data_IF_180233234670
#
_entry.id   IF_180233234670
#
_cell.length_a   1.000
_cell.length_b   1.000
_cell.length_c   1.000
_cell.angle_alpha   90.00
_cell.angle_beta   90.00
_cell.angle_gamma   90.00
#
_symmetry.space_group_name_H-M   'P 1'
#
loop_
_entity.id
_entity.type
_entity.pdbx_description
1 polymer ?
#
# COMPACT_ATOMS: atom_id res chain seq x y z
N UNK A 1 -18.95 -24.95 12.25
CA UNK A 1 -18.47 -23.61 11.66
C UNK A 1 -19.15 -24.06 10.23
N UNK A 2 -19.10 -22.95 9.22
CA UNK A 2 -18.92 -23.30 7.67
C UNK A 2 -17.90 -23.78 7.24
N UNK A 3 -17.86 -24.14 6.12
CA UNK A 3 -16.50 -24.18 5.72
C UNK A 3 -15.68 -22.91 5.56
N UNK A 4 -14.22 -23.12 5.55
CA UNK A 4 -13.42 -21.72 5.68
C UNK A 4 -12.09 -22.17 4.93
N UNK A 5 -11.47 -21.02 4.01
CA UNK A 5 -10.64 -20.92 2.73
C UNK A 5 -9.34 -20.28 3.73
N UNK A 6 -8.28 -21.25 4.13
CA UNK A 6 -7.38 -20.69 4.92
C UNK A 6 -6.29 -20.40 3.79
N UNK A 7 -5.38 -19.26 3.75
CA UNK A 7 -3.78 -19.05 2.62
C UNK A 7 -2.88 -19.70 3.39
N UNK A 8 -2.01 -20.58 3.10
CA UNK A 8 -1.12 -20.87 3.57
C UNK A 8 -0.09 -20.80 2.51
N UNK A 9 0.77 -19.70 3.30
CA UNK A 9 1.78 -18.68 2.21
C UNK A 9 3.36 -19.33 2.84
N UNK A 10 4.48 -18.95 1.08
CA UNK A 10 5.51 -19.12 1.53
C UNK A 10 6.55 -18.07 2.20
N UNK A 11 7.46 -18.45 2.88
CA UNK A 11 8.33 -17.63 3.33
C UNK A 11 9.77 -18.12 3.35
N UNK A 12 10.98 -17.85 3.69
CA UNK A 12 12.05 -18.05 3.77
C UNK A 12 12.61 -18.57 4.81
N UNK A 13 12.26 -17.80 6.24
CA UNK A 13 12.15 -17.99 7.32
C UNK A 13 10.93 -17.67 8.26
N UNK A 14 10.76 -18.05 9.10
CA UNK A 14 8.95 -17.68 9.71
C UNK A 14 9.23 -16.67 10.72
N UNK A 15 10.49 -16.00 11.71
CA UNK A 15 10.71 -15.26 12.31
C UNK A 15 10.70 -13.79 12.07
N UNK A 16 11.01 -13.04 10.90
CA UNK A 16 10.59 -12.02 10.23
C UNK A 16 9.27 -11.87 10.02
N UNK A 17 8.21 -12.96 9.57
CA UNK A 17 6.89 -12.93 9.00
C UNK A 17 6.10 -12.46 10.22
N UNK A 18 6.20 -13.47 11.43
CA UNK A 18 5.78 -13.80 12.54
C UNK A 18 5.96 -12.34 13.61
N UNK A 19 7.07 -11.66 13.54
CA UNK A 19 7.36 -10.65 14.16
C UNK A 19 6.57 -9.06 13.34
N UNK A 20 6.24 -9.31 11.60
CA UNK A 20 5.86 -8.37 10.80
C UNK A 20 4.36 -8.29 11.08
N UNK A 21 3.65 -9.56 11.30
CA UNK A 21 1.84 -9.76 11.49
C UNK A 21 1.97 -9.54 13.17
N UNK A 22 2.51 -9.85 13.57
CA UNK A 22 2.16 -9.19 15.44
C UNK A 22 2.45 -7.70 15.28
N UNK A 23 3.11 -6.69 14.82
CA UNK A 23 3.48 -5.78 14.63
C UNK A 23 2.26 -5.20 14.03
N UNK A 24 1.52 -5.91 13.16
CA UNK A 24 0.03 -5.63 11.99
C UNK A 24 -1.10 -6.42 13.57
N UNK A 25 -0.60 -6.22 15.20
CA UNK A 25 -1.55 -6.99 15.65
C UNK A 25 -2.55 -8.14 15.54
N UNK A 26 -1.76 -9.04 15.11
CA UNK A 26 -2.01 -10.96 14.66
C UNK A 26 -1.52 -11.44 15.88
N UNK A 27 -2.07 -12.53 16.72
CA UNK A 27 -1.63 -13.24 17.25
C UNK A 27 -1.00 -14.60 16.65
N UNK A 28 0.44 -14.71 17.26
CA UNK A 28 0.76 -16.10 16.59
C UNK A 28 -0.05 -17.51 17.71
N UNK A 29 -0.86 -18.06 16.88
CA UNK A 29 -1.84 -19.00 17.86
C UNK A 29 -0.89 -20.37 17.37
N UNK A 30 -0.18 -20.50 16.77
CA UNK A 30 0.91 -21.89 16.56
C UNK A 30 1.64 -21.33 15.67
N UNK A 31 3.12 -22.22 16.45
CA UNK A 31 4.50 -22.29 15.62
C UNK A 31 5.30 -23.67 16.24
N UNK A 32 5.68 -23.84 15.04
CA UNK A 32 6.68 -25.19 14.50
C UNK A 32 7.59 -24.74 14.34
N UNK A 33 8.95 -25.22 14.54
CA UNK A 33 10.06 -25.40 14.24
C UNK A 33 11.00 -26.10 13.59
N UNK A 34 10.21 -27.29 13.73
CA UNK A 34 11.40 -28.88 13.27
C UNK A 34 9.84 -29.74 13.40
N UNK A 35 10.42 -30.52 12.16
CA UNK A 35 10.90 -30.77 11.19
C UNK A 35 10.36 -29.84 9.69
N UNK A 36 9.54 -29.80 10.44
CA UNK A 36 8.61 -28.78 9.31
C UNK A 36 8.02 -27.36 9.46
N UNK A 37 8.94 -25.99 9.34
CA UNK A 37 8.56 -24.75 10.10
C UNK A 37 7.97 -24.62 9.73
N UNK A 38 6.80 -24.22 10.58
CA UNK A 38 5.17 -23.75 10.06
C UNK A 38 4.76 -22.70 11.31
N UNK A 39 3.75 -22.05 10.89
CA UNK A 39 3.03 -21.65 12.24
C UNK A 39 1.55 -20.92 11.85
N UNK A 40 0.97 -20.15 12.31
CA UNK A 40 -0.36 -19.71 12.37
C UNK A 40 -0.85 -17.90 12.53
N UNK A 41 -1.26 -17.57 12.43
CA UNK A 41 -1.32 -16.21 12.93
C UNK A 41 -2.35 -15.84 13.01
N UNK A 42 -3.61 -15.33 13.72
CA UNK A 42 -4.95 -14.90 13.53
C UNK A 42 -5.37 -13.64 14.11
N UNK A 43 -6.05 -12.81 13.67
CA UNK A 43 -6.48 -11.47 13.75
C UNK A 43 -7.94 -11.49 13.26
N UNK A 44 -8.80 -11.51 14.61
CA UNK A 44 -10.12 -11.57 14.03
C UNK A 44 -11.11 -12.77 13.13
N UNK A 45 -11.75 -12.23 12.07
CA UNK A 45 -11.65 -13.21 11.07
C UNK A 45 -10.70 -13.43 10.03
N UNK A 46 -9.47 -13.13 10.29
CA UNK A 46 -8.57 -13.65 9.45
C UNK A 46 -7.39 -14.37 10.45
N UNK A 47 -7.35 -15.59 9.08
CA UNK A 47 -6.41 -16.51 9.50
C UNK A 47 -5.29 -16.44 8.47
N UNK A 48 -3.87 -16.46 8.53
CA UNK A 48 -2.79 -16.61 7.52
C UNK A 48 -2.10 -17.52 8.09
N UNK A 49 -1.38 -18.42 7.17
CA UNK A 49 -0.58 -19.61 7.76
C UNK A 49 0.92 -19.77 6.87
N UNK A 50 1.67 -20.00 7.23
CA UNK A 50 3.34 -19.63 6.61
C UNK A 50 3.89 -21.17 6.98
N UNK A 51 4.76 -21.42 5.57
CA UNK A 51 5.73 -22.59 5.62
C UNK A 51 6.68 -21.83 5.39
N UNK A 52 8.09 -22.48 5.61
CA UNK A 52 9.56 -21.93 5.35
C UNK A 52 10.35 -22.79 4.26
N UNK A 53 10.57 -22.50 3.38
CA UNK A 53 10.94 -22.62 1.94
C UNK A 53 12.91 -21.94 1.97
N UNK A 54 14.01 -22.82 2.44
CA UNK A 54 15.32 -22.34 2.18
C UNK A 54 15.53 -21.98 1.08
N UNK A 55 15.33 -22.24 0.18
CA UNK A 55 15.46 -22.00 -1.34
C UNK A 55 14.80 -20.85 -1.74
N UNK A 56 13.78 -20.28 -1.40
CA UNK A 56 13.03 -19.50 -1.66
C UNK A 56 13.31 -17.85 -1.35
N UNK A 57 13.02 -17.31 -2.77
CA UNK A 57 13.28 -15.64 -3.23
C UNK A 57 11.94 -14.45 -2.58
N UNK A 58 11.90 -13.63 -1.41
CA UNK A 58 10.97 -13.03 -0.74
C UNK A 58 10.92 -12.05 -2.62
N UNK A 59 11.99 -11.31 -2.99
CA UNK A 59 12.26 -10.51 -4.03
C UNK A 59 11.25 -10.69 -4.91
N UNK A 60 11.04 -12.44 -5.84
CA UNK A 60 10.33 -12.66 -6.79
C UNK A 60 8.86 -13.18 -6.40
N UNK A 61 8.71 -12.98 -5.07
CA UNK A 61 7.60 -13.88 -5.02
C UNK A 61 6.09 -13.40 -5.83
N UNK A 62 5.12 -14.36 -6.24
CA UNK A 62 3.93 -13.67 -6.92
C UNK A 62 2.78 -14.52 -5.81
N UNK A 63 3.05 -14.72 -4.64
CA UNK A 63 2.05 -15.15 -3.42
C UNK A 63 0.79 -14.54 -3.21
N UNK A 64 -0.11 -14.53 -3.26
CA UNK A 64 -1.16 -13.51 -2.62
C UNK A 64 -2.52 -13.61 -2.05
N UNK A 65 -3.26 -12.88 -1.15
CA UNK A 65 -4.76 -13.48 -0.90
C UNK A 65 -4.93 -12.21 -0.98
N UNK A 66 -6.79 -12.05 -0.42
CA UNK A 66 -7.76 -11.44 -0.68
C UNK A 66 -8.50 -11.14 0.43
N UNK A 67 -7.88 -10.09 1.30
CA UNK A 67 -8.73 -10.32 3.28
C UNK A 67 -9.87 -9.09 2.87
N UNK A 68 -11.33 -9.83 2.68
CA UNK A 68 -12.39 -8.56 2.74
C UNK A 68 -12.90 -8.27 4.28
N UNK A 69 -13.56 -7.08 4.22
CA UNK A 69 -13.77 -6.37 5.63
C UNK A 69 -14.67 -5.64 5.12
N UNK A 70 -15.70 -5.24 6.29
CA UNK A 70 -16.54 -3.90 5.96
C UNK A 70 -15.49 -3.16 6.48
N UNK A 71 -14.78 -2.44 7.45
CA UNK A 71 -14.02 -1.60 7.91
C UNK A 71 -12.36 -1.89 7.37
N UNK A 72 -11.99 -1.34 6.03
CA UNK A 72 -10.82 -1.04 5.66
C UNK A 72 -10.01 0.46 6.15
N UNK A 73 -10.60 1.22 6.08
CA UNK A 73 -10.18 2.29 6.92
C UNK A 73 -9.63 1.95 8.54
N UNK A 74 -10.38 1.53 9.51
CA UNK A 74 -9.70 0.61 10.74
C UNK A 74 -8.85 0.09 10.48
N UNK A 75 -9.04 -1.46 10.12
CA UNK A 75 -7.73 -2.19 9.65
C UNK A 75 -6.34 -1.50 9.09
N UNK A 76 -6.44 -0.68 8.28
CA UNK A 76 -5.48 0.48 7.44
C UNK A 76 -4.83 1.29 8.38
N UNK A 77 -5.63 2.08 9.80
CA UNK A 77 -5.15 2.83 10.57
C UNK A 77 -4.95 1.87 11.77
N UNK A 78 -5.16 0.46 12.00
CA UNK A 78 -4.59 -0.10 13.12
C UNK A 78 -3.36 -0.65 12.36
N UNK A 79 -2.98 -1.28 11.60
CA UNK A 79 -1.70 -1.72 10.91
C UNK A 79 -0.58 -0.55 10.89
N UNK A 80 -0.94 0.45 10.20
CA UNK A 80 -0.05 1.54 10.55
C UNK A 80 0.17 2.02 12.11
N UNK A 81 -0.60 2.02 12.84
CA UNK A 81 -0.36 2.32 14.23
C UNK A 81 0.98 1.62 14.31
N UNK A 82 0.34 0.04 14.70
CA UNK A 82 1.40 -0.85 14.93
C UNK A 82 2.87 -1.14 14.34
N UNK A 83 2.61 -0.87 13.35
CA UNK A 83 4.05 -0.73 12.42
C UNK A 83 5.00 0.57 12.68
N UNK A 84 4.31 1.56 13.33
CA UNK A 84 4.71 2.91 13.31
C UNK A 84 5.89 2.74 15.05
N UNK A 85 4.62 2.26 15.63
CA UNK A 85 5.39 1.58 17.11
C UNK A 85 6.29 0.44 17.13
N UNK A 86 6.16 -0.35 16.51
CA UNK A 86 7.08 -1.54 16.14
C UNK A 86 8.45 -1.27 15.48
N UNK A 87 8.18 -0.48 14.41
CA UNK A 87 9.62 0.05 13.38
C UNK A 87 9.91 1.62 13.35
N UNK A 88 9.39 2.50 14.14
CA UNK A 88 9.64 3.92 14.23
C UNK A 88 8.87 4.54 12.81
N UNK A 89 8.66 4.03 11.54
CA UNK A 89 8.05 4.17 10.59
C UNK A 89 6.96 3.64 10.00
N UNK A 90 6.09 3.78 8.79
CA UNK A 90 5.65 2.89 7.93
C UNK A 90 6.89 2.40 6.62
N UNK A 91 7.04 0.76 6.81
CA UNK A 91 7.48 0.61 5.72
C UNK A 91 7.05 0.91 4.00
N UNK A 92 7.51 1.85 3.30
CA UNK A 92 6.73 2.00 1.92
C UNK A 92 7.17 1.64 0.86
N UNK A 93 8.45 1.38 0.99
CA UNK A 93 9.23 0.63 -0.01
C UNK A 93 10.22 -0.72 0.25
N UNK A 94 10.39 -1.18 -0.68
CA UNK A 94 11.09 -3.04 -0.50
C UNK A 94 10.19 -4.19 0.31
N UNK A 95 10.97 -4.67 1.16
CA UNK A 95 10.04 -6.06 2.17
C UNK A 95 10.28 -5.16 3.41
N UNK A 96 9.32 -5.33 4.29
CA UNK A 96 8.17 -5.51 4.00
C UNK A 96 7.55 -4.15 3.27
N UNK A 97 6.57 -3.77 2.85
CA UNK A 97 6.12 -2.34 2.47
C UNK A 97 4.01 -2.48 3.05
N UNK A 98 3.68 -0.86 2.84
CA UNK A 98 2.40 -0.82 2.69
C UNK A 98 2.29 0.09 2.14
N UNK A 99 1.33 -0.10 1.29
CA UNK A 99 0.57 0.80 0.09
C UNK A 99 -0.40 1.65 0.25
N UNK A 100 -0.76 2.73 -0.72
CA UNK A 100 -1.78 3.82 -0.01
C UNK A 100 -3.22 2.97 0.14
N UNK A 101 -4.22 3.68 0.68
CA UNK A 101 -5.37 2.89 0.57
C UNK A 101 -5.89 4.03 -0.06
N UNK A 102 -6.87 3.66 -1.13
CA UNK A 102 -7.19 4.04 -1.71
C UNK A 102 -8.82 3.14 -2.53
N UNK A 103 -9.72 4.29 -3.31
CA UNK A 103 -10.79 3.82 -3.98
C UNK A 103 -10.39 3.55 -5.39
N UNK A 104 -10.92 2.06 -5.64
CA UNK A 104 -10.19 1.54 -7.27
C UNK A 104 -11.82 1.95 -8.05
N UNK A 105 -11.25 1.54 -9.25
CA UNK A 105 -12.44 2.03 -10.31
C UNK A 105 -13.09 0.87 -10.78
N UNK A 106 -13.14 -0.52 -9.51
CA UNK A 106 -13.77 -1.35 -9.89
C UNK A 106 -14.31 -1.49 -8.29
N UNK A 107 -15.19 -0.73 -7.73
CA UNK A 107 -16.30 -0.38 -6.27
C UNK A 107 -15.32 -1.47 -5.44
N UNK A 108 -13.76 -1.07 -5.16
CA UNK A 108 -13.80 -1.70 -3.85
C UNK A 108 -12.56 -0.25 -3.20
N UNK A 109 -12.60 -0.06 -1.96
CA UNK A 109 -11.43 0.94 -1.32
C UNK A 109 -10.69 -0.31 -0.20
N UNK A 110 -9.53 -0.46 -1.10
CA UNK A 110 -8.42 -1.37 -0.68
C UNK A 110 -6.95 -0.62 -0.28
N UNK A 111 -6.00 -1.67 0.12
CA UNK A 111 -4.39 -1.23 0.31
C UNK A 111 -3.93 -2.27 0.20
N UNK A 112 -2.51 -2.13 -0.67
CA UNK A 112 -2.03 -3.59 -0.09
C UNK A 112 -0.73 -3.51 1.05
N UNK A 113 -0.35 -5.00 1.70
CA UNK A 113 0.29 -5.22 2.38
C UNK A 113 1.22 -6.56 1.71
N UNK A 114 2.62 -6.25 1.36
CA UNK A 114 3.73 -6.98 1.32
C UNK A 114 4.63 -7.49 2.68
N UNK A 115 4.13 -8.54 3.38
CA UNK A 115 5.30 -8.84 4.64
C UNK A 115 6.97 -9.23 3.83
N UNK A 116 7.30 -9.22 5.07
CA UNK A 116 9.16 -9.81 4.57
C UNK A 116 9.45 -11.13 3.75
N UNK A 117 8.44 -12.05 3.78
CA UNK A 117 8.08 -13.67 2.61
C UNK A 117 7.96 -12.91 1.57
N UNK A 118 7.73 -11.25 0.97
CA UNK A 118 7.39 -11.12 0.06
C UNK A 118 5.58 -11.15 -0.60
N UNK A 119 5.04 -12.25 0.40
CA UNK A 119 3.39 -12.52 0.42
C UNK A 119 2.65 -10.63 0.17
N UNK A 120 2.12 -11.00 -0.62
CA UNK A 120 0.88 -9.52 -1.32
C UNK A 120 -0.18 -9.93 -0.31
N UNK A 121 -0.79 -9.26 0.61
CA UNK A 121 -2.14 -9.27 1.10
C UNK A 121 -2.95 -7.93 0.45
N UNK A 122 -4.11 -8.49 0.23
CA UNK A 122 -4.70 -7.41 -0.25
C UNK A 122 -5.99 -7.19 0.52
N UNK A 123 -5.82 -5.97 1.05
CA UNK A 123 -7.07 -5.87 2.00
C UNK A 123 -8.25 -4.73 1.72
N UNK A 124 -9.33 -5.44 1.31
CA UNK A 124 -10.49 -4.71 0.82
C UNK A 124 -11.63 -4.20 1.33
N UNK A 125 -12.66 -3.59 1.02
CA UNK A 125 -14.00 -3.50 1.35
C UNK A 125 -14.72 -3.09 -0.17
N UNK A 126 -15.75 -3.73 -0.27
CA UNK A 126 -16.88 -3.34 -1.40
C UNK A 126 -17.32 -1.75 -0.90
N UNK A 127 -17.58 -1.13 -1.72
CA UNK A 127 -18.04 0.14 -1.69
C UNK A 127 -19.18 0.24 -2.60
N UNK A 128 -19.68 -0.92 -2.77
CA UNK A 128 -21.07 -0.69 -3.85
C UNK A 128 -20.47 -0.47 -5.59
N UNK A 129 -21.30 -1.50 -6.38
CA UNK A 129 -21.16 -1.00 -7.52
C UNK A 129 -20.46 -2.45 -8.42
N UNK A 130 -21.17 -2.52 -9.58
CA UNK A 130 -21.18 -4.02 -10.43
C UNK A 130 -19.44 -4.41 -10.50
N UNK A 131 -19.05 -5.66 -10.96
CA UNK A 131 -17.85 -5.94 -10.73
C UNK A 131 -17.40 -5.81 -11.81
N UNK A 132 -17.08 -4.45 -12.76
CA UNK A 132 -16.58 -4.24 -14.02
C UNK A 132 -15.54 -2.89 -13.72
N UNK A 133 -14.79 -2.82 -14.03
CA UNK A 133 -13.40 -1.84 -14.57
C UNK A 133 -14.66 -0.62 -15.15
N UNK A 134 -15.25 0.38 -14.46
CA UNK A 134 -15.22 1.69 -15.12
C UNK A 134 -14.49 1.96 -16.27
N UNK A 135 -15.03 2.98 -17.14
CA UNK A 135 -13.93 3.85 -18.30
C UNK A 135 -13.36 4.62 -17.19
N UNK A 136 -11.77 4.67 -17.70
CA UNK A 136 -11.22 5.26 -17.03
C UNK A 136 -11.69 7.17 -17.20
N UNK A 137 -11.17 7.85 -16.38
CA UNK A 137 -11.29 9.10 -16.17
C UNK A 137 -11.18 9.87 -17.33
N UNK A 138 -11.68 10.61 -18.16
CA UNK A 138 -11.82 11.18 -18.85
C UNK A 138 -11.20 12.93 -18.88
N UNK A 139 -11.65 13.60 -17.49
CA UNK A 139 -10.81 14.55 -17.33
C UNK A 139 -9.44 14.38 -17.17
N UNK A 140 -8.34 15.61 -17.48
CA UNK A 140 -6.76 15.12 -17.78
C UNK A 140 -6.13 15.03 -16.81
N UNK A 141 -6.21 15.13 -15.52
CA UNK A 141 -5.40 14.86 -14.39
C UNK A 141 -6.07 14.19 -13.62
N UNK A 142 -7.63 13.49 -14.14
CA UNK A 142 -7.85 12.65 -12.71
C UNK A 142 -7.59 11.02 -13.94
N UNK A 143 -7.72 11.14 -14.86
CA UNK A 143 -6.92 10.37 -16.20
C UNK A 143 -5.43 9.85 -15.91
N UNK A 144 -4.68 11.32 -15.49
CA UNK A 144 -3.24 11.44 -15.34
C UNK A 144 -2.98 10.41 -14.08
N UNK A 145 -3.74 10.79 -12.86
CA UNK A 145 -3.54 10.43 -11.95
C UNK A 145 -4.44 8.46 -11.98
N UNK A 146 -5.60 8.18 -12.39
CA UNK A 146 -5.61 6.74 -13.02
C UNK A 146 -4.46 5.65 -13.39
N UNK A 147 -4.27 6.59 -14.39
CA UNK A 147 -2.92 5.29 -15.39
C UNK A 147 -2.04 5.32 -14.44
N UNK A 148 -1.18 6.61 -13.74
CA UNK A 148 0.40 6.39 -12.86
C UNK A 148 -0.09 5.94 -11.84
N UNK A 149 -1.26 5.71 -11.12
CA UNK A 149 -1.62 4.67 -9.87
C UNK A 149 -1.45 3.28 -10.12
N UNK A 150 -1.96 3.03 -11.75
CA UNK A 150 -2.33 1.56 -11.98
C UNK A 150 -0.93 1.08 -12.20
N UNK A 151 -0.18 1.75 -12.71
CA UNK A 151 1.69 1.56 -13.21
C UNK A 151 1.94 1.54 -11.91
N UNK A 152 1.73 2.09 -11.07
CA UNK A 152 2.71 2.24 -9.79
C UNK A 152 2.32 1.04 -9.29
N UNK A 153 1.30 0.77 -8.48
CA UNK A 153 0.55 -0.03 -8.04
C UNK A 153 0.42 -1.49 -8.52
N UNK A 154 -0.47 -1.53 -9.92
CA UNK A 154 -0.45 -3.22 -10.32
C UNK A 154 0.57 -3.40 -11.06
N UNK A 155 1.11 -2.60 -11.57
CA UNK A 155 2.72 -3.01 -12.58
C UNK A 155 3.89 -3.18 -11.95
N UNK A 156 3.81 -2.68 -11.31
CA UNK A 156 5.22 -2.56 -10.17
C UNK A 156 5.85 -1.64 -10.97
N UNK A 157 5.50 -1.05 -12.18
CA UNK A 157 6.62 0.23 -12.67
C UNK A 157 6.62 1.99 -12.32
N UNK A 158 7.29 2.27 -11.08
CA UNK A 158 7.59 3.55 -10.68
C UNK A 158 8.31 4.20 -11.83
N UNK A 159 8.49 3.88 -12.87
CA UNK A 159 9.28 4.93 -13.71
C UNK A 159 8.13 5.13 -14.68
N UNK A 160 7.30 4.67 -15.16
CA UNK A 160 6.36 4.93 -16.03
C UNK A 160 5.19 6.02 -15.08
N UNK A 161 4.80 5.72 -14.34
CA UNK A 161 4.23 6.25 -13.07
C UNK A 161 4.71 7.68 -12.61
N UNK A 162 6.01 7.75 -12.94
CA UNK A 162 6.49 9.23 -12.83
C UNK A 162 6.78 9.82 -13.97
N UNK A 163 6.67 9.40 -15.53
CA UNK A 163 6.85 9.82 -16.72
C UNK A 163 5.18 10.27 -16.80
N UNK A 164 4.47 9.74 -16.38
CA UNK A 164 2.55 10.36 -16.33
C UNK A 164 2.59 11.26 -15.60
N UNK A 165 3.16 11.43 -14.64
CA UNK A 165 2.52 12.56 -13.30
C UNK A 165 3.55 13.52 -14.14
N UNK A 166 4.70 13.87 -14.45
CA UNK A 166 5.55 14.62 -14.91
C UNK A 166 5.16 15.05 -16.09
N UNK A 167 4.60 14.59 -17.25
CA UNK A 167 3.80 15.31 -18.15
C UNK A 167 2.36 15.92 -18.17
N UNK A 168 1.69 15.70 -16.78
CA UNK A 168 0.48 16.07 -16.13
C UNK A 168 0.93 17.77 -15.46
N UNK A 169 2.08 17.13 -14.92
CA UNK A 169 2.75 18.75 -14.75
C UNK A 169 3.33 19.72 -15.44
N UNK A 170 3.22 19.42 -16.29
CA UNK A 170 4.06 20.22 -17.31
C UNK A 170 3.28 20.76 -18.05
N UNK A 171 1.93 20.24 -18.04
CA UNK A 171 0.75 20.84 -19.11
C UNK A 171 0.68 22.91 -18.79
N UNK A 172 0.94 23.63 -19.16
CA UNK A 172 0.66 25.18 -19.30
C UNK A 172 -0.55 25.56 -19.72
N UNK A 173 -1.84 25.01 -20.38
CA UNK A 173 -3.16 24.84 -20.74
C UNK A 173 -4.14 25.20 -19.63
N UNK A 174 -3.77 24.25 -19.21
CA UNK A 174 -5.04 23.11 -17.72
C UNK A 174 -3.79 23.34 -16.41
N UNK A 175 -4.54 23.78 -15.41
CA UNK A 175 -4.35 23.68 -14.56
C UNK A 175 -5.29 22.36 -12.85
N UNK A 176 -4.46 21.32 -12.73
CA UNK A 176 -4.87 20.76 -11.64
C UNK A 176 -5.42 21.34 -10.17
N UNK A 177 -7.04 21.10 -9.71
CA UNK A 177 -7.08 21.09 -8.54
C UNK A 177 -6.11 21.22 -7.50
N UNK A 178 -6.63 21.74 -6.07
CA UNK A 178 -5.41 21.72 -5.05
C UNK A 178 -5.46 20.12 -4.07
N UNK A 179 -6.36 19.46 -4.99
CA UNK A 179 -6.60 18.06 -4.28
C UNK A 179 -5.64 17.63 -5.50
N UNK A 180 -6.18 17.46 -6.46
CA UNK A 180 -5.13 16.85 -7.62
C UNK A 180 -3.97 16.86 -7.75
N UNK A 181 -2.85 18.32 -7.39
CA UNK A 181 -2.13 18.52 -7.35
C UNK A 181 -1.30 17.95 -6.15
N UNK A 182 -2.12 17.64 -5.38
CA UNK A 182 -1.67 17.15 -3.64
C UNK A 182 -1.55 15.77 -4.28
N UNK A 183 -2.03 14.99 -4.91
CA UNK A 183 -2.31 13.67 -5.39
C UNK A 183 -1.05 13.60 -6.51
N UNK A 184 -0.91 14.06 -7.09
CA UNK A 184 0.12 14.03 -7.90
C UNK A 184 1.35 14.07 -7.47
N UNK A 185 1.95 15.09 -6.86
CA UNK A 185 2.46 15.53 -6.10
C UNK A 185 3.13 14.37 -5.15
N UNK A 186 2.64 13.68 -4.47
CA UNK A 186 2.54 12.81 -3.50
C UNK A 186 3.06 11.43 -4.17
N UNK A 187 1.62 11.06 -5.34
CA UNK A 187 2.59 9.70 -5.61
C UNK A 187 3.55 9.82 -7.21
N UNK A 188 4.05 10.80 -7.22
CA UNK A 188 5.50 11.56 -7.84
C UNK A 188 6.47 11.05 -6.88
N UNK A 189 6.34 11.36 -5.89
CA UNK A 189 7.53 11.39 -4.47
C UNK A 189 7.72 10.38 -4.11
N UNK A 190 6.47 9.05 -4.17
CA UNK A 190 6.65 7.73 -3.45
C UNK A 190 7.37 6.91 -4.73
N UNK A 191 7.37 7.21 -6.20
CA UNK A 191 7.51 6.54 -7.48
C UNK A 191 9.07 7.21 -7.16
N UNK A 192 9.91 8.50 -7.11
CA UNK A 192 10.70 8.44 -6.91
C UNK A 192 12.01 8.03 -5.57
N UNK A 193 10.90 7.66 -4.62
CA UNK A 193 11.54 7.29 -3.88
C UNK A 193 11.71 5.48 -3.29
N UNK A 194 11.09 4.97 -4.68
CA UNK A 194 10.48 3.33 -5.10
C UNK A 194 12.08 3.34 -5.93
N UNK A 195 12.52 4.52 -6.83
CA UNK A 195 13.21 4.22 -7.67
C UNK A 195 14.82 4.78 -7.27
N UNK A 196 14.56 4.98 -5.55
CA UNK A 196 15.88 5.26 -5.24
C UNK A 196 16.51 6.09 -5.17
N UNK A 197 15.89 7.70 -5.81
CA UNK A 197 15.82 9.20 -6.10
C UNK A 197 15.10 10.11 -4.78
N UNK A 198 16.04 9.70 -3.83
CA UNK A 198 15.64 10.37 -2.45
C UNK A 198 15.94 11.94 -2.41
N UNK A 199 16.02 12.92 -3.47
CA UNK A 199 16.25 13.96 -3.55
C UNK A 199 14.90 14.52 -4.16
N UNK A 200 14.71 13.77 -5.51
CA UNK A 200 13.58 14.41 -5.88
C UNK A 200 11.85 13.54 -4.98
N UNK A 201 12.07 12.78 -3.86
CA UNK A 201 11.22 12.39 -3.18
C UNK A 201 10.71 13.45 -1.99
N UNK A 202 12.21 13.79 -1.49
CA UNK A 202 12.03 14.86 -0.30
C UNK A 202 11.67 16.11 -0.72
N UNK A 203 12.18 16.54 -2.29
CA UNK A 203 11.82 17.78 -2.74
C UNK A 203 10.20 17.73 -3.01
N UNK A 204 9.48 16.95 -3.78
CA UNK A 204 8.72 16.21 -3.94
C UNK A 204 7.44 16.88 -2.65
N UNK A 205 7.84 16.42 -1.94
CA UNK A 205 7.17 15.66 -0.26
C UNK A 205 6.65 17.18 -0.03
N UNK A 206 8.06 18.00 -0.14
CA UNK A 206 8.43 19.62 0.48
C UNK A 206 7.00 20.42 -0.07
N UNK A 207 6.95 20.03 -1.40
CA UNK A 207 5.88 20.76 -1.99
C UNK A 207 4.72 20.36 -1.98
N UNK A 208 4.53 19.14 -2.14
CA UNK A 208 2.79 18.62 -1.68
C UNK A 208 2.85 19.12 -0.17
N UNK A 209 3.70 19.27 0.71
CA UNK A 209 3.34 20.12 2.17
C UNK A 209 2.90 21.30 2.18
N UNK A 210 3.59 22.14 1.52
CA UNK A 210 3.62 23.38 1.32
C UNK A 210 1.97 23.80 0.94
N UNK A 211 1.07 23.06 0.04
CA UNK A 211 0.24 23.04 -0.36
C UNK A 211 -1.38 24.05 0.79
N UNK A 212 -1.51 25.25 0.68
CA UNK A 212 -2.51 25.46 1.04
C UNK A 212 -3.81 25.04 1.09
N UNK A 213 -4.50 24.06 1.65
CA UNK A 213 -5.48 23.82 1.51
C UNK A 213 -6.90 23.96 2.70
N UNK A 214 -7.97 24.09 1.83
CA UNK A 214 -8.99 24.52 3.16
C UNK A 214 -9.62 22.99 3.71
N UNK A 215 -10.13 23.57 4.76
CA UNK A 215 -11.12 21.92 5.02
C UNK A 215 -11.41 20.61 4.68
N UNK A 216 -12.12 21.23 3.52
CA UNK A 216 -13.16 20.32 2.53
C UNK A 216 -11.67 20.12 1.30
N UNK A 217 -10.94 20.30 1.05
CA UNK A 217 -9.72 19.74 0.21
C UNK A 217 -9.12 18.69 1.19
N UNK A 218 -8.63 19.42 2.12
CA UNK A 218 -7.75 18.54 3.35
C UNK A 218 -8.87 17.12 3.48
N UNK A 219 -10.56 17.01 3.82
CA UNK A 219 -11.04 15.77 3.84
C UNK A 219 -11.06 15.50 2.70
N UNK A 220 -11.18 15.97 1.34
CA UNK A 220 -11.35 15.13 0.06
C UNK A 220 -9.83 14.27 -0.38
N UNK A 221 -8.50 15.18 0.76
CA UNK A 221 -7.34 14.74 -0.19
C UNK A 221 -6.65 13.62 1.29
N UNK A 222 -7.77 13.37 2.42
CA UNK A 222 -7.61 12.75 3.65
C UNK A 222 -6.33 11.44 3.06
N UNK A 223 -6.31 10.55 2.18
CA UNK A 223 -5.74 9.51 1.63
C UNK A 223 -4.13 9.64 1.13
N UNK A 224 -4.14 10.57 0.09
CA UNK A 224 -3.06 11.62 -0.11
C UNK A 224 -2.30 12.21 1.21
N UNK A 225 -2.77 12.79 1.98
CA UNK A 225 -2.38 13.62 2.82
C UNK A 225 -1.72 12.60 4.14
N UNK A 226 -2.60 11.54 4.44
CA UNK A 226 -1.87 10.15 5.03
C UNK A 226 -1.03 9.60 4.31
N UNK A 227 -0.59 9.38 3.27
CA UNK A 227 0.81 8.91 2.39
C UNK A 227 1.42 9.81 2.31
N UNK A 228 1.21 11.68 2.05
CA UNK A 228 2.53 11.72 3.01
C UNK A 228 3.22 11.76 4.14
N UNK A 229 2.39 12.13 4.92
CA UNK A 229 2.83 11.58 6.15
C UNK A 229 3.39 10.44 6.19
N UNK A 230 3.52 9.19 5.75
CA UNK A 230 4.07 8.05 5.92
C UNK A 230 5.30 7.98 5.16
N UNK A 231 5.36 8.80 3.90
CA UNK A 231 6.19 8.71 3.08
C UNK A 231 7.98 9.69 3.46
N UNK A 232 7.13 10.68 4.43
CA UNK A 232 8.25 11.69 4.78
C UNK A 232 9.19 11.07 6.06
N UNK A 233 7.69 10.25 7.10
CA UNK A 233 8.67 9.23 8.29
C UNK A 233 9.77 8.17 7.70
N UNK A 234 9.72 7.87 6.51
CA UNK A 234 9.96 6.99 6.26
C UNK A 234 11.77 7.59 5.82
N UNK A 235 11.53 8.14 5.08
CA UNK A 235 12.82 9.46 4.68
C UNK A 235 13.71 10.31 4.93
N UNK A 236 13.59 10.32 6.47
CA UNK A 236 13.83 10.83 7.56
C UNK A 236 15.09 9.79 8.10
N UNK A 237 16.20 9.68 8.02
CA UNK A 237 17.81 9.08 8.58
C UNK A 237 17.29 8.00 10.03
#
# INVERSE_FOLDING_TARGET
MPEKTIPILPCRTLQPVLDFYTALGFEVTYQQRSPNPYAVVERGGIELQFFAMKQYEPAVSISTCYVLTDDVDGLYQAFRAGLKETYGRIPTRGLPRVGPLKDMTYGVRQFLVTDPGGNCVRVGQRTGGERHHGPAPQETFARALHFASLLADSKGDPAGAAKVVDRALALTDETPTRVQLLQLLVLRADAAARLGDEEAAVTGLARAAALHLTAAERDQGRDALTRLADLRGSLRP
#
